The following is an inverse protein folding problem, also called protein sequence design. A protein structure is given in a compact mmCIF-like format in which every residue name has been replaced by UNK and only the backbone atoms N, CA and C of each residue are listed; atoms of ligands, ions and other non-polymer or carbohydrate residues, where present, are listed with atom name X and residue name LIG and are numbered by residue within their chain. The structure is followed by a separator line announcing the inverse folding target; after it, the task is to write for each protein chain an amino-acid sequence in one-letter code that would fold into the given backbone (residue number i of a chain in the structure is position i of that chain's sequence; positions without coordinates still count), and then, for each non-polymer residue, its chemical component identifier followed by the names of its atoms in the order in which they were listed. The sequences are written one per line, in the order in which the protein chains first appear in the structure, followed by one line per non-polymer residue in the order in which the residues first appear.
data_IF_280395685384
#
_entry.id   IF_280395685384
#
_cell.length_a   1.000
_cell.length_b   1.000
_cell.length_c   1.000
_cell.angle_alpha   90.00
_cell.angle_beta   90.00
_cell.angle_gamma   90.00
#
_symmetry.space_group_name_H-M   'P 1'
#
loop_
_entity.id
_entity.type
_entity.pdbx_description
1 polymer ?
#
# COMPACT_ATOMS: atom_id res chain seq x y z
N UNK A 1 17.25 -8.25 -22.62
CA UNK A 1 16.44 -9.22 -22.43
C UNK A 1 16.28 -9.43 -21.13
N UNK A 2 17.34 -9.69 -20.12
CA UNK A 2 17.08 -9.90 -18.47
C UNK A 2 16.63 -9.00 -18.19
N UNK A 3 16.92 -7.81 -18.43
CA UNK A 3 16.90 -6.74 -17.84
C UNK A 3 15.18 -6.23 -17.68
N UNK A 4 15.05 -6.92 -19.11
CA UNK A 4 12.71 -6.50 -19.27
C UNK A 4 12.42 -7.30 -18.84
N UNK A 5 12.95 -8.30 -17.96
CA UNK A 5 12.42 -9.48 -17.24
C UNK A 5 12.12 -9.04 -15.93
N UNK A 6 13.50 -8.62 -15.18
CA UNK A 6 13.71 -8.26 -14.29
C UNK A 6 12.69 -7.13 -13.94
N UNK A 7 13.05 -6.03 -15.23
CA UNK A 7 11.80 -5.07 -14.65
C UNK A 7 10.59 -5.41 -14.55
N UNK A 8 9.97 -6.02 -15.27
CA UNK A 8 8.89 -6.66 -15.17
C UNK A 8 7.93 -7.36 -13.79
N UNK A 9 9.10 -8.33 -13.27
CA UNK A 9 9.03 -8.92 -12.21
C UNK A 9 8.80 -7.66 -10.57
N UNK A 10 9.72 -6.80 -11.07
CA UNK A 10 9.65 -5.73 -9.80
C UNK A 10 7.98 -5.02 -9.98
N UNK A 11 7.94 -4.80 -11.31
CA UNK A 11 6.31 -3.36 -11.66
C UNK A 11 5.14 -4.57 -10.97
N UNK A 12 5.73 -5.85 -11.60
CA UNK A 12 4.20 -7.11 -11.07
C UNK A 12 4.42 -7.15 -9.80
N UNK A 13 4.96 -7.34 -8.69
CA UNK A 13 5.44 -7.13 -7.51
C UNK A 13 4.70 -6.19 -6.88
N UNK A 14 5.46 -5.20 -7.24
CA UNK A 14 4.53 -3.81 -6.69
C UNK A 14 3.58 -3.28 -6.82
N UNK A 15 2.58 -3.84 -7.50
CA UNK A 15 1.14 -3.77 -8.08
C UNK A 15 0.58 -5.15 -7.19
N UNK A 16 1.06 -6.33 -6.89
CA UNK A 16 0.49 -6.84 -6.05
C UNK A 16 0.48 -6.83 -4.69
N UNK A 17 1.43 -5.83 -4.03
CA UNK A 17 1.61 -5.41 -2.55
C UNK A 17 0.56 -3.79 -3.24
N UNK A 18 0.53 -3.46 -4.08
CA UNK A 18 -0.79 -2.28 -4.15
C UNK A 18 -2.21 -2.67 -4.13
N UNK A 19 -2.35 -3.91 -4.62
CA UNK A 19 -3.86 -4.40 -4.42
C UNK A 19 -3.86 -4.83 -2.94
N UNK A 20 -3.15 -5.49 -2.75
CA UNK A 20 -3.22 -5.70 -1.26
C UNK A 20 -3.49 -4.39 -0.18
N UNK A 21 -2.75 -3.64 -0.75
CA UNK A 21 -3.41 -2.34 -0.03
C UNK A 21 -4.46 -1.98 0.01
N UNK A 22 -4.68 -1.89 -1.24
CA UNK A 22 -6.40 -1.82 -1.83
C UNK A 22 -6.93 -2.53 -1.10
N UNK A 23 -7.51 -3.60 -0.74
CA UNK A 23 -8.21 -4.66 -0.76
C UNK A 23 -8.06 -4.52 0.85
N UNK A 24 -6.71 -3.96 1.23
CA UNK A 24 -7.10 -3.40 2.75
C UNK A 24 -7.82 -2.60 3.37
N UNK A 25 -8.00 -1.38 2.70
CA UNK A 25 -8.32 0.04 2.41
C UNK A 25 -9.89 -0.56 2.35
N UNK A 26 -10.32 -1.21 1.51
CA UNK A 26 -11.65 -1.70 1.10
C UNK A 26 -12.28 -2.22 2.13
N UNK A 27 -11.71 -3.19 2.51
CA UNK A 27 -11.68 -4.22 3.90
C UNK A 27 -12.27 -2.91 5.17
N UNK A 28 -11.57 -1.85 5.47
CA UNK A 28 -11.37 -1.44 6.70
C UNK A 28 -12.54 -0.26 6.33
N UNK A 29 -13.33 0.01 5.37
CA UNK A 29 -14.18 1.41 4.64
C UNK A 29 -15.35 1.06 5.20
N UNK A 30 -15.97 -0.18 5.86
CA UNK A 30 -16.91 -0.63 6.57
C UNK A 30 -17.08 0.90 8.27
N UNK A 31 -15.66 0.75 8.45
CA UNK A 31 -15.82 1.75 9.56
C UNK A 31 -16.47 3.13 9.55
N UNK A 32 -15.57 3.48 8.14
CA UNK A 32 -15.97 4.75 7.77
C UNK A 32 -17.15 5.02 7.58
N UNK A 33 -18.30 3.90 6.79
CA UNK A 33 -19.60 3.86 6.66
C UNK A 33 -20.27 3.96 7.76
N UNK A 34 -20.18 3.91 9.02
CA UNK A 34 -20.67 3.60 10.09
C UNK A 34 -20.45 4.74 10.95
N UNK A 35 -19.55 5.39 10.74
CA UNK A 35 -19.56 7.04 11.05
C UNK A 35 -17.99 7.24 12.07
N UNK A 36 -17.19 6.22 11.73
CA UNK A 36 -15.71 6.65 12.44
C UNK A 36 -15.13 7.12 11.63
N UNK A 37 -14.53 8.42 12.14
CA UNK A 37 -13.49 9.00 11.03
C UNK A 37 -12.45 8.63 10.32
N UNK A 38 -12.16 9.16 8.73
CA UNK A 38 -11.26 8.89 8.23
C UNK A 38 -9.75 8.26 9.08
N UNK A 39 -9.35 8.74 9.98
CA UNK A 39 -7.97 9.23 10.67
C UNK A 39 -8.10 7.78 11.57
N UNK A 40 -9.43 7.33 12.36
CA UNK A 40 -9.48 6.49 13.39
C UNK A 40 -9.41 5.12 12.67
N UNK A 41 -9.91 5.02 11.21
CA UNK A 41 -9.78 4.14 10.85
C UNK A 41 -8.47 3.77 10.23
N UNK A 42 -7.70 4.88 9.73
CA UNK A 42 -6.49 4.47 9.14
C UNK A 42 -5.97 4.35 10.28
N UNK A 43 -5.93 4.56 11.55
CA UNK A 43 -5.52 4.23 12.88
C UNK A 43 -5.67 2.44 13.30
N UNK A 44 -6.80 2.05 12.70
CA UNK A 44 -6.87 0.43 13.07
C UNK A 44 -6.17 -0.33 11.89
N UNK A 45 -5.79 -0.13 10.80
CA UNK A 45 -4.86 -0.52 9.09
C UNK A 45 -3.76 -0.10 9.90
N UNK A 46 -3.07 0.52 10.83
CA UNK A 46 -2.10 0.92 10.83
C UNK A 46 -0.96 0.21 11.06
N UNK A 47 -1.11 -1.09 11.53
CA UNK A 47 -0.05 -1.84 11.56
C UNK A 47 0.12 -2.90 10.91
N UNK A 48 -0.96 -3.38 9.66
CA UNK A 48 -1.41 -4.04 8.41
C UNK A 48 -0.20 -2.95 7.02
N UNK A 49 -0.86 -2.33 7.29
CA UNK A 49 -0.07 -1.08 6.38
C UNK A 49 1.52 -1.01 6.62
N UNK A 50 1.62 -0.95 7.67
CA UNK A 50 3.50 -0.95 8.17
C UNK A 50 4.17 -1.96 8.01
N UNK A 51 3.32 -2.95 7.90
CA UNK A 51 4.16 -4.31 7.45
C UNK A 51 4.15 -4.24 5.63
N UNK A 52 2.77 -3.65 5.13
CA UNK A 52 3.02 -4.11 3.37
C UNK A 52 4.04 -2.97 3.37
N UNK A 53 4.33 -1.89 3.81
CA UNK A 53 5.42 -0.70 3.36
C UNK A 53 6.46 -1.52 3.72
N UNK A 54 6.61 -2.66 4.76
CA UNK A 54 8.39 -3.09 5.07
C UNK A 54 8.57 -4.01 3.86
N UNK A 55 7.54 -4.84 3.67
CA UNK A 55 7.50 -5.93 2.80
C UNK A 55 7.77 -5.37 1.45
N UNK A 56 7.65 -4.00 0.89
CA UNK A 56 7.98 -3.55 -0.15
C UNK A 56 9.27 -3.12 -0.16
N UNK A 57 9.17 -2.19 0.77
CA UNK A 57 10.87 -1.83 1.09
C UNK A 57 11.82 -3.10 1.22
N UNK A 58 12.10 -3.61 2.14
CA UNK A 58 12.60 -5.09 1.46
C UNK A 58 12.99 -5.58 0.54
N UNK A 59 11.87 -5.85 -0.05
CA UNK A 59 11.66 -6.30 -1.86
C UNK A 59 13.05 -5.69 -2.19
N UNK A 60 12.45 -4.16 -2.35
CA UNK A 60 13.07 -2.92 -3.08
C UNK A 60 14.61 -3.10 -2.92
N UNK A 61 15.05 -2.54 -1.57
CA UNK A 61 16.52 -3.22 -1.21
C UNK A 61 17.18 -4.11 -1.58
N UNK A 62 16.58 -5.51 -1.29
CA UNK A 62 17.21 -6.72 -1.83
C UNK A 62 17.79 -6.79 -3.21
N UNK A 63 16.81 -6.49 -3.85
CA UNK A 63 16.67 -6.22 -5.75
C UNK A 63 17.77 -5.00 -5.94
N UNK A 64 18.32 -4.47 -5.47
CA UNK A 64 19.43 -3.57 -5.58
C UNK A 64 21.05 -4.18 -5.19
N UNK A 65 21.86 -4.23 -6.06
CA UNK A 65 22.77 -4.65 -6.10
C UNK A 65 24.17 -3.84 -5.76
N UNK A 66 23.83 -2.37 -5.28
CA UNK A 66 24.68 -1.78 -4.75
C UNK A 66 24.31 -1.45 -3.61
N UNK A 67 24.85 -0.68 -2.33
CA UNK A 67 25.14 -0.63 -1.26
C UNK A 67 24.40 1.17 -1.52
N UNK A 68 22.93 1.02 -0.93
CA UNK A 68 22.16 2.21 -0.68
C UNK A 68 22.39 3.48 0.92
N UNK A 69 22.46 4.61 0.25
CA UNK A 69 23.12 5.54 1.16
C UNK A 69 21.86 5.59 2.22
N UNK A 70 21.96 6.22 2.93
CA UNK A 70 21.41 6.09 4.20
C UNK A 70 19.92 7.24 4.11
N UNK A 71 20.35 8.12 3.60
CA UNK A 71 19.69 8.88 2.69
C UNK A 71 18.79 8.65 1.60
N UNK A 72 18.94 7.71 0.87
CA UNK A 72 18.13 7.24 -0.24
C UNK A 72 17.07 5.74 0.76
N UNK A 73 18.07 5.40 1.46
CA UNK A 73 17.07 4.73 1.96
C UNK A 73 15.99 5.05 2.67
N UNK A 74 15.99 6.69 3.69
CA UNK A 74 15.25 6.90 4.16
C UNK A 74 13.99 7.31 2.69
N UNK A 75 14.48 7.76 1.81
CA UNK A 75 13.84 8.34 0.75
C UNK A 75 12.50 7.25 0.16
N UNK A 76 13.56 6.41 -0.28
CA UNK A 76 12.92 5.14 -0.51
C UNK A 76 11.84 4.98 0.23
N UNK A 77 12.02 4.12 1.40
CA UNK A 77 11.26 3.98 2.38
C UNK A 77 9.83 4.44 2.94
N UNK A 78 10.16 5.82 2.57
CA UNK A 78 8.84 7.52 2.54
C UNK A 78 8.35 6.88 0.93
N UNK A 79 8.88 6.71 0.19
CA UNK A 79 8.05 6.22 -0.91
C UNK A 79 7.23 5.32 -1.35
N UNK A 80 7.94 3.97 -0.41
CA UNK A 80 7.30 2.85 -0.18
C UNK A 80 5.75 3.30 0.52
N UNK A 81 5.91 4.18 1.76
CA UNK A 81 4.79 4.76 2.74
C UNK A 81 3.66 5.37 2.03
N UNK A 82 4.05 6.34 0.53
CA UNK A 82 3.14 6.77 0.04
C UNK A 82 2.69 5.81 -1.25
N UNK A 83 3.48 5.28 -2.15
CA UNK A 83 2.77 4.57 -2.41
C UNK A 83 1.68 3.25 -1.69
N UNK A 84 1.91 2.52 -0.72
CA UNK A 84 1.14 1.52 -0.02
C UNK A 84 -0.24 2.42 0.70
N UNK A 85 0.02 3.86 0.97
CA UNK A 85 -0.96 4.92 1.69
C UNK A 85 -2.12 5.29 0.73
N UNK A 86 -1.31 5.05 -0.52
CA UNK A 86 -2.07 5.99 -2.04
C UNK A 86 -3.21 4.83 -1.86
N UNK A 87 -2.63 3.52 -2.23
CA UNK A 87 -3.10 2.47 -2.62
C UNK A 87 -4.53 1.85 -1.64
N UNK A 88 -4.36 2.13 -0.35
CA UNK A 88 -5.17 1.99 1.11
C UNK A 88 -6.68 2.76 0.52
N UNK A 89 -5.72 4.44 0.57
CA UNK A 89 -7.20 5.42 0.09
C UNK A 89 -8.13 5.20 -0.35
N UNK A 90 -7.22 4.90 -2.22
CA UNK A 90 -8.70 4.15 -2.79
C UNK A 90 -9.46 3.08 -2.95
N UNK A 91 -9.01 2.31 -2.07
CA UNK A 91 -9.76 1.24 -1.92
C UNK A 91 -10.61 1.46 -0.86
N UNK A 92 -10.12 2.20 0.33
CA UNK A 92 -10.93 3.05 1.49
C UNK A 92 -12.10 3.70 0.81
N UNK A 93 -11.70 4.72 -0.44
CA UNK A 93 -12.79 5.54 -0.72
C UNK A 93 -14.11 4.69 -1.75
N UNK A 94 -13.37 3.78 -2.29
CA UNK A 94 -14.49 3.10 -3.18
C UNK A 94 -15.14 1.78 -2.59
N UNK A 95 -14.33 1.12 -0.91
CA UNK A 95 -15.04 0.54 -0.12
C UNK A 95 -16.57 1.13 0.38
N UNK A 96 -15.94 2.45 0.86
CA UNK A 96 -16.71 3.03 1.21
C UNK A 96 -18.31 3.39 0.45
N UNK A 97 -18.40 3.92 -0.74
CA UNK A 97 -18.80 4.12 -1.50
C UNK A 97 -19.76 2.95 -1.72
N UNK A 98 -19.28 2.15 -2.37
CA UNK A 98 -19.98 0.49 -2.42
C UNK A 98 -20.77 0.13 -1.06
N UNK A 99 -20.51 0.05 0.02
CA UNK A 99 -21.51 0.18 0.51
C UNK A 99 -22.78 1.06 1.16
N UNK A 100 -22.68 2.74 0.68
CA UNK A 100 -23.73 3.72 0.70
C UNK A 100 -24.80 2.82 -0.83
N UNK A 101 -24.05 2.82 -1.79
CA UNK A 101 -24.68 2.05 -3.02
C UNK A 101 -25.34 0.69 -2.57
N UNK A 102 -24.89 0.16 -1.55
CA UNK A 102 -25.50 -1.34 -1.35
C UNK A 102 -27.13 -1.50 -1.04
N UNK A 103 -26.91 -0.76 0.31
CA UNK A 103 -27.92 -0.80 1.71
C UNK A 103 -28.77 0.23 1.15
N UNK A 104 -28.70 0.51 -0.60
CA UNK A 104 -29.77 1.59 -0.55
C UNK A 104 -30.99 0.48 -1.84
#
# INVERSE_FOLDING_TARGET
FQMQELHRQYEDYCIELGIESYLLGARYSKFGYYGESFFDVKYRALEEEQQLTETLFQFLTSMTMREIKLQDEELLFESCQQFIGLWWQEGYEKGERRYRLKLH
#
